data_IF_246469972615
#
_entry.id   IF_246469972615
#
_cell.length_a   1.000
_cell.length_b   1.000
_cell.length_c   1.000
_cell.angle_alpha   90.00
_cell.angle_beta   90.00
_cell.angle_gamma   90.00
#
_symmetry.space_group_name_H-M   'P 1'
#
loop_
_entity.id
_entity.type
_entity.pdbx_description
1 polymer ?
#
# COMPACT_ATOMS: atom_id res chain seq x y z
N UNK A 1 9.07 -13.08 56.11
CA UNK A 1 9.39 -12.59 54.86
C UNK A 1 10.74 -11.32 55.19
N UNK A 2 11.78 -11.38 54.54
CA UNK A 2 12.70 -10.60 54.16
C UNK A 2 12.55 -9.19 53.68
N UNK A 3 13.26 -8.40 54.03
CA UNK A 3 12.86 -7.27 52.93
C UNK A 3 13.53 -7.30 51.43
N UNK A 4 14.38 -8.09 51.78
CA UNK A 4 15.09 -8.52 50.11
C UNK A 4 14.11 -9.37 49.05
N UNK A 5 13.20 -9.98 49.81
CA UNK A 5 12.16 -10.29 49.02
C UNK A 5 11.43 -9.38 48.44
N UNK A 6 10.70 -8.47 48.78
CA UNK A 6 10.29 -7.55 48.31
C UNK A 6 11.27 -6.56 47.48
N UNK A 7 12.53 -6.51 47.40
CA UNK A 7 13.26 -5.37 46.55
C UNK A 7 13.27 -6.56 45.02
N UNK A 8 13.06 -7.53 45.42
CA UNK A 8 13.58 -8.55 44.09
C UNK A 8 12.33 -9.08 43.58
N UNK A 9 11.12 -8.91 43.93
CA UNK A 9 9.97 -8.84 43.17
C UNK A 9 9.46 -8.13 42.97
N UNK A 10 10.04 -6.50 43.17
CA UNK A 10 9.72 -5.01 42.68
C UNK A 10 10.48 -5.30 41.46
N UNK A 11 11.81 -5.42 41.37
CA UNK A 11 12.79 -5.78 40.02
C UNK A 11 12.15 -6.14 39.19
N UNK A 12 11.48 -7.95 39.33
CA UNK A 12 11.02 -8.56 38.31
C UNK A 12 9.69 -7.90 37.64
N UNK A 13 9.02 -7.25 38.79
CA UNK A 13 7.58 -6.37 38.23
C UNK A 13 7.76 -5.55 37.29
N UNK A 14 9.20 -4.51 37.38
CA UNK A 14 9.93 -3.65 36.46
C UNK A 14 9.94 -4.27 35.35
N UNK A 15 11.27 -5.26 35.35
CA UNK A 15 11.70 -5.63 34.15
C UNK A 15 10.58 -6.33 33.11
N UNK A 16 9.25 -7.04 33.54
CA UNK A 16 8.10 -7.37 32.90
C UNK A 16 7.25 -6.56 32.38
N UNK A 17 7.35 -5.27 32.98
CA UNK A 17 6.27 -4.11 33.14
C UNK A 17 7.11 -3.38 31.55
N UNK A 18 8.17 -3.42 31.96
CA UNK A 18 9.00 -2.46 30.56
C UNK A 18 8.87 -3.59 29.41
N UNK A 19 9.53 -4.56 29.59
CA UNK A 19 9.03 -5.69 28.00
C UNK A 19 7.86 -5.32 27.94
N UNK A 20 6.96 -5.05 28.27
CA UNK A 20 5.07 -5.23 27.80
C UNK A 20 5.23 -4.51 27.29
N UNK A 21 5.60 -3.05 27.34
CA UNK A 21 5.41 -1.35 27.08
C UNK A 21 6.30 -1.59 25.73
N UNK A 22 7.16 -1.95 25.64
CA UNK A 22 8.18 -2.31 24.35
C UNK A 22 7.34 -3.35 22.86
N UNK A 23 5.85 -3.51 23.52
CA UNK A 23 5.45 -4.79 22.27
C UNK A 23 4.99 -3.60 21.10
N UNK A 24 5.70 -4.12 19.90
CA UNK A 24 5.02 -3.36 18.57
C UNK A 24 3.57 -3.74 18.29
N UNK A 25 2.99 -2.76 17.93
CA UNK A 25 1.29 -2.59 17.51
C UNK A 25 1.64 -3.90 16.63
N UNK A 26 0.50 -4.42 16.79
CA UNK A 26 0.63 -5.71 15.61
C UNK A 26 0.15 -5.05 14.03
N UNK A 27 -0.72 -3.75 13.80
CA UNK A 27 -0.64 -3.35 12.45
C UNK A 27 0.52 -2.57 12.20
N UNK A 28 1.31 -2.24 13.06
CA UNK A 28 3.11 -2.06 11.84
C UNK A 28 3.37 -2.91 12.11
N UNK A 29 3.35 -4.16 12.27
CA UNK A 29 4.19 -5.41 12.00
C UNK A 29 3.93 -5.44 10.72
N UNK A 30 2.27 -6.15 10.39
CA UNK A 30 1.41 -6.18 9.27
C UNK A 30 1.70 -5.56 8.01
N UNK A 31 1.72 -3.85 8.02
CA UNK A 31 2.10 -3.53 7.22
C UNK A 31 3.36 -3.63 7.20
N UNK A 32 4.39 -3.72 8.26
CA UNK A 32 5.69 -3.69 7.59
C UNK A 32 5.80 -4.91 6.85
N UNK A 33 5.01 -6.42 6.86
CA UNK A 33 5.69 -7.44 6.10
C UNK A 33 4.98 -7.15 5.14
N UNK A 34 3.39 -6.93 5.17
CA UNK A 34 3.08 -6.51 3.50
C UNK A 34 3.88 -5.92 2.56
N UNK A 35 4.60 -4.52 3.10
CA UNK A 35 5.11 -4.00 2.21
C UNK A 35 6.90 -4.67 1.60
N UNK A 36 7.11 -5.94 2.80
CA UNK A 36 8.29 -6.18 2.60
C UNK A 36 8.33 -7.58 1.33
N UNK A 37 6.93 -8.02 0.95
CA UNK A 37 6.10 -8.93 0.34
C UNK A 37 5.95 -8.63 -1.18
N UNK A 38 5.45 -7.57 -0.96
CA UNK A 38 5.62 -6.66 -1.94
C UNK A 38 6.88 -5.97 -2.82
N UNK A 39 7.63 -5.56 -1.93
CA UNK A 39 9.31 -6.16 -2.73
C UNK A 39 9.91 -6.81 -3.13
N UNK A 40 9.36 -7.92 -2.52
CA UNK A 40 9.81 -9.64 -3.00
C UNK A 40 8.80 -9.63 -4.29
N UNK A 41 8.42 -9.14 -4.81
CA UNK A 41 7.17 -9.40 -6.05
C UNK A 41 7.51 -7.95 -6.87
N UNK A 42 8.84 -7.53 -6.71
CA UNK A 42 9.01 -6.43 -7.42
C UNK A 42 8.39 -4.96 -7.56
N UNK A 43 7.52 -4.75 -6.76
CA UNK A 43 6.95 -3.66 -6.40
C UNK A 43 7.47 -2.56 -5.30
N UNK A 44 7.61 -1.42 -5.29
CA UNK A 44 8.57 -0.35 -4.70
C UNK A 44 7.68 0.26 -3.83
N UNK A 45 7.24 -0.02 -2.45
CA UNK A 45 5.98 0.38 -1.90
C UNK A 45 7.01 1.66 -0.80
N UNK A 46 6.59 3.11 -0.97
CA UNK A 46 6.72 4.38 -0.49
C UNK A 46 5.58 4.94 0.02
N UNK A 47 5.49 5.53 1.17
CA UNK A 47 4.73 6.54 2.10
C UNK A 47 5.32 8.22 1.35
N UNK A 48 4.61 8.67 1.02
CA UNK A 48 4.94 10.12 0.12
C UNK A 48 3.70 10.89 0.69
N UNK A 49 4.15 12.30 1.06
CA UNK A 49 2.80 13.59 1.01
C UNK A 49 1.95 13.17 -0.11
N UNK A 50 0.80 13.24 -0.07
CA UNK A 50 -0.31 12.89 -1.08
C UNK A 50 0.25 14.79 -2.60
N UNK A 51 0.60 13.60 -3.74
CA UNK A 51 0.49 14.84 -4.74
C UNK A 51 -0.79 15.59 -4.90
N UNK A 52 0.05 17.12 -5.43
CA UNK A 52 -0.79 18.44 -5.30
C UNK A 52 -1.79 17.74 -6.65
N UNK A 53 -1.40 16.50 -7.28
CA UNK A 53 -2.60 16.64 -8.60
C UNK A 53 -3.60 15.96 -8.18
N UNK A 54 -3.46 15.08 -7.27
CA UNK A 54 -4.50 13.99 -6.55
C UNK A 54 -5.17 14.64 -5.27
N UNK A 55 -4.65 15.33 -4.61
CA UNK A 55 -5.15 16.57 -3.59
C UNK A 55 -6.47 17.64 -4.46
N UNK A 56 -6.37 18.18 -5.77
CA UNK A 56 -6.67 18.98 -6.16
C UNK A 56 -7.95 18.16 -6.76
N UNK A 57 -8.31 16.61 -7.04
CA UNK A 57 -9.22 15.89 -8.10
C UNK A 57 -9.36 15.33 -6.69
N UNK A 58 -9.09 15.00 -5.50
CA UNK A 58 -9.85 14.76 -4.53
C UNK A 58 -11.81 14.61 -4.62
N UNK A 59 -12.34 15.60 -5.13
CA UNK A 59 -13.87 15.41 -5.17
C UNK A 59 -14.13 14.46 -6.07
N UNK A 60 -12.99 13.80 -6.88
CA UNK A 60 -13.65 12.56 -7.78
C UNK A 60 -13.17 11.06 -6.72
N UNK A 61 -12.39 10.98 -5.82
CA UNK A 61 -11.75 10.43 -5.00
C UNK A 61 -13.01 10.05 -3.60
N UNK A 62 -12.77 8.59 -3.05
CA UNK A 62 -14.22 8.42 -2.22
C UNK A 62 -13.10 9.42 -0.81
N UNK A 63 -13.58 10.58 -0.33
CA UNK A 63 -13.69 11.20 0.59
C UNK A 63 -12.00 11.18 1.83
N UNK A 64 -10.88 10.47 0.98
CA UNK A 64 -10.39 10.12 2.19
C UNK A 64 -9.39 11.21 2.34
N UNK A 65 -9.31 11.87 2.96
CA UNK A 65 -8.77 13.43 3.37
C UNK A 65 -7.04 12.76 4.32
N UNK A 66 -6.64 12.11 3.27
CA UNK A 66 -5.12 11.50 4.28
C UNK A 66 -3.91 12.39 3.08
N UNK A 67 -2.98 13.07 4.48
CA UNK A 67 -1.77 14.21 4.27
C UNK A 67 -0.59 13.20 3.22
N UNK A 68 -1.05 12.12 3.84
CA UNK A 68 0.16 10.52 3.19
C UNK A 68 -0.62 9.95 2.15
N UNK A 69 0.09 9.18 1.35
CA UNK A 69 -0.21 8.06 0.22
C UNK A 69 0.70 7.10 0.13
N UNK A 70 0.39 5.97 -0.16
CA UNK A 70 1.38 4.73 -0.16
C UNK A 70 1.45 4.63 -2.07
N UNK A 71 2.52 4.85 -2.57
CA UNK A 71 3.27 4.52 -3.65
C UNK A 71 3.58 2.87 -3.92
N UNK A 72 3.17 2.48 -4.85
CA UNK A 72 3.56 1.09 -5.36
C UNK A 72 4.14 1.34 -7.00
N UNK A 73 5.49 1.08 -6.77
CA UNK A 73 5.93 1.74 -8.09
C UNK A 73 6.50 0.36 -8.48
N UNK A 74 6.26 -0.22 -9.36
CA UNK A 74 6.51 -0.89 -10.53
C UNK A 74 7.59 -0.52 -12.01
N UNK A 75 8.90 -1.38 -11.80
CA UNK A 75 9.94 -0.34 -13.15
C UNK A 75 10.47 -1.91 -13.70
N UNK A 76 10.27 -1.47 -15.36
CA UNK A 76 10.77 -2.66 -16.31
C UNK A 76 11.70 -1.82 -16.88
N UNK A 77 12.35 -1.91 -17.42
CA UNK A 77 13.46 -1.52 -18.37
C UNK A 77 13.23 -1.85 -19.89
N UNK A 78 12.18 -2.53 -19.95
CA UNK A 78 11.77 -2.31 -21.38
C UNK A 78 10.50 -1.30 -21.79
N UNK A 79 10.31 -0.56 -20.92
CA UNK A 79 9.11 0.64 -21.06
C UNK A 79 9.57 1.92 -21.41
N UNK A 80 8.94 2.54 -22.01
CA UNK A 80 9.23 3.75 -22.55
C UNK A 80 7.44 4.53 -22.73
N UNK A 81 7.24 5.02 -21.58
CA UNK A 81 6.14 5.91 -21.44
C UNK A 81 6.00 7.32 -20.98
N UNK A 82 5.12 8.35 -21.94
CA UNK A 82 4.66 9.32 -21.55
C UNK A 82 4.56 9.38 -20.03
N UNK A 83 4.61 10.76 -19.53
CA UNK A 83 4.12 11.44 -17.92
C UNK A 83 2.62 11.16 -18.68
N UNK A 84 1.78 10.34 -17.83
CA UNK A 84 0.42 10.50 -17.55
C UNK A 84 0.04 10.13 -16.40
N UNK A 85 -1.05 10.56 -15.92
CA UNK A 85 -2.01 10.64 -14.61
C UNK A 85 -3.25 10.28 -14.90
N UNK A 86 -4.06 9.57 -13.90
CA UNK A 86 -4.61 9.03 -13.92
C UNK A 86 -5.61 8.81 -12.62
N UNK A 87 -6.77 9.21 -12.33
CA UNK A 87 -7.61 8.81 -11.09
C UNK A 87 -8.70 7.53 -10.60
N UNK A 88 -8.93 7.22 -10.43
CA UNK A 88 -9.66 5.64 -10.16
C UNK A 88 -10.89 6.66 -9.37
N UNK A 89 -12.11 6.47 -10.31
CA UNK A 89 -13.45 6.75 -10.02
C UNK A 89 -14.45 5.35 -8.70
N UNK A 90 -13.76 4.71 -8.83
CA UNK A 90 -13.71 3.25 -7.80
C UNK A 90 -14.87 2.35 -9.32
N UNK A 91 -14.64 2.74 -10.23
CA UNK A 91 -14.93 1.69 -11.74
C UNK A 91 -14.08 2.30 -12.94
N UNK A 92 -13.51 3.34 -13.04
CA UNK A 92 -13.03 3.62 -14.37
C UNK A 92 -11.74 4.69 -13.90
N UNK A 93 -10.56 4.18 -14.46
CA UNK A 93 -9.58 4.95 -14.91
C UNK A 93 -9.84 6.31 -15.86
N UNK A 94 -9.41 7.46 -15.11
CA UNK A 94 -9.95 8.73 -15.68
C UNK A 94 -8.37 9.41 -15.73
N UNK A 95 -8.03 9.74 -17.51
CA UNK A 95 -6.72 10.38 -17.43
C UNK A 95 -7.00 11.67 -17.25
N UNK A 96 -5.97 12.40 -16.69
CA UNK A 96 -5.66 13.89 -16.85
C UNK A 96 -4.39 14.36 -17.24
N UNK A 97 -4.14 13.61 -18.42
CA UNK A 97 -2.98 14.03 -19.29
C UNK A 97 -4.07 14.50 -20.39
N UNK A 98 -3.09 15.27 -21.11
CA UNK A 98 -3.72 15.67 -22.85
C UNK A 98 -3.37 13.93 -23.82
N UNK A 99 -3.13 13.43 -23.58
CA UNK A 99 -3.09 12.02 -24.25
C UNK A 99 -3.87 11.21 -24.17
N UNK A 100 -4.60 10.48 -25.09
CA UNK A 100 -5.73 10.07 -25.24
C UNK A 100 -5.20 8.32 -25.09
N UNK A 101 -4.92 7.94 -23.48
CA UNK A 101 -4.44 6.62 -23.23
C UNK A 101 -5.89 5.98 -22.43
N UNK A 102 -6.05 5.11 -22.69
CA UNK A 102 -7.34 4.30 -22.23
C UNK A 102 -6.94 2.58 -21.37
N UNK A 103 -6.74 2.87 -20.00
CA UNK A 103 -6.82 1.53 -19.23
C UNK A 103 -7.90 0.82 -19.63
N UNK A 104 -7.84 -0.19 -20.22
CA UNK A 104 -8.99 -1.26 -21.14
C UNK A 104 -8.89 -2.46 -19.67
N UNK A 105 -8.01 -2.60 -18.84
CA UNK A 105 -7.69 -4.41 -18.00
C UNK A 105 -8.78 -3.36 -16.86
N UNK A 106 -9.81 -4.37 -16.30
CA UNK A 106 -10.32 -3.81 -15.35
C UNK A 106 -9.57 -4.34 -13.92
N UNK A 107 -9.15 -3.50 -12.85
CA UNK A 107 -8.50 -3.87 -11.61
C UNK A 107 -8.88 -4.55 -10.84
N UNK A 108 -8.59 -5.15 -9.86
CA UNK A 108 -8.75 -6.50 -9.26
C UNK A 108 -9.95 -6.43 -8.11
N UNK A 109 -10.69 -6.58 -7.97
CA UNK A 109 -12.11 -6.29 -7.41
C UNK A 109 -11.41 -6.38 -5.86
N UNK A 110 -10.72 -7.02 -5.19
CA UNK A 110 -10.31 -7.37 -3.96
C UNK A 110 -9.75 -5.91 -3.53
N UNK A 111 -9.40 -5.15 -4.59
CA UNK A 111 -8.36 -4.32 -4.20
C UNK A 111 -8.28 -2.70 -4.92
N UNK A 112 -9.62 -2.87 -5.87
CA UNK A 112 -10.13 -1.23 -6.27
C UNK A 112 -10.91 -0.31 -5.61
N UNK A 113 -11.37 -0.72 -4.61
CA UNK A 113 -12.11 -0.08 -3.21
C UNK A 113 -10.96 0.69 -2.41
N UNK A 114 -10.09 0.72 -2.60
CA UNK A 114 -8.37 1.30 -2.09
C UNK A 114 -7.42 2.12 -3.28
N UNK A 115 -7.77 1.78 -4.35
CA UNK A 115 -6.87 2.91 -5.42
C UNK A 115 -7.44 4.22 -5.38
N UNK A 116 -6.53 4.83 -5.75
CA UNK A 116 -6.32 6.55 -5.53
C UNK A 116 -6.53 7.39 -6.97
N UNK A 117 -4.94 6.59 -7.41
CA UNK A 117 -4.73 7.26 -8.70
C UNK A 117 -3.35 6.03 -9.34
N UNK A 118 -2.98 6.79 -10.48
CA UNK A 118 -1.73 5.69 -11.16
C UNK A 118 -1.17 6.96 -12.04
N UNK A 119 0.31 6.82 -12.01
CA UNK A 119 1.06 7.52 -12.38
C UNK A 119 2.23 6.62 -13.36
N UNK A 120 2.35 6.29 -14.69
CA UNK A 120 3.10 6.45 -15.74
C UNK A 120 3.65 7.13 -16.06
N UNK A 121 5.01 7.24 -15.98
CA UNK A 121 6.61 7.54 -16.34
C UNK A 121 7.56 6.97 -16.81
N UNK A 122 7.87 7.47 -17.93
CA UNK A 122 9.45 6.72 -18.18
C UNK A 122 9.14 4.91 -18.40
N UNK A 123 9.97 4.38 -17.54
CA UNK A 123 10.16 2.38 -17.51
C UNK A 123 9.24 2.44 -16.60
N UNK A 124 8.47 3.15 -15.32
CA UNK A 124 7.82 2.88 -14.45
C UNK A 124 6.13 3.15 -13.88
N UNK A 125 5.62 2.48 -13.29
CA UNK A 125 4.13 2.35 -13.24
C UNK A 125 4.31 2.80 -11.77
N UNK A 126 3.32 3.66 -11.10
CA UNK A 126 3.11 4.30 -9.54
C UNK A 126 1.91 4.33 -9.60
N UNK A 127 1.49 2.69 -8.74
CA UNK A 127 0.02 3.05 -7.86
C UNK A 127 0.00 3.79 -6.78
N UNK A 128 -0.91 4.70 -6.73
CA UNK A 128 -1.53 5.54 -5.17
C UNK A 128 -2.75 4.97 -4.71
N UNK A 129 -2.40 4.34 -3.27
CA UNK A 129 -3.55 3.62 -2.84
C UNK A 129 -3.18 3.20 -1.29
N UNK A 130 -4.12 3.03 -0.46
CA UNK A 130 -4.60 2.97 0.98
C UNK A 130 -4.54 1.72 1.27
N UNK A 131 -3.03 1.29 1.56
CA UNK A 131 -2.89 -0.13 1.86
C UNK A 131 -3.04 -0.44 3.38
N UNK A 132 -3.04 1.04 4.32
CA UNK A 132 -3.13 0.58 5.46
C UNK A 132 -4.86 0.22 5.48
N UNK A 133 -5.15 0.96 4.77
CA UNK A 133 -7.47 0.87 4.87
C UNK A 133 -7.71 -0.33 4.27
N UNK A 134 -7.08 -1.13 3.86
CA UNK A 134 -7.13 -2.50 2.88
C UNK A 134 -6.27 -3.17 4.27
N UNK A 135 -5.32 -3.61 4.96
CA UNK A 135 -4.90 -4.45 5.97
C UNK A 135 -5.76 -4.47 6.94
N UNK A 136 -6.48 -2.97 7.67
CA UNK A 136 -7.26 -2.90 8.61
C UNK A 136 -8.76 -4.02 8.44
N UNK A 137 -8.89 -4.34 7.40
CA UNK A 137 -9.71 -5.66 7.03
C UNK A 137 -9.34 -7.03 7.96
N UNK A 138 -7.84 -7.17 7.88
CA UNK A 138 -7.69 -8.39 7.84
C UNK A 138 -6.77 -8.53 9.54
N UNK A 139 -7.11 -7.96 10.26
CA UNK A 139 -7.36 -7.33 11.86
C UNK A 139 -7.81 -8.44 12.76
N UNK A 140 -8.75 -9.42 11.69
CA UNK A 140 -9.16 -10.72 12.97
C UNK A 140 -9.18 -11.90 12.20
N UNK A 141 -8.00 -12.04 11.39
CA UNK A 141 -8.00 -13.51 10.36
C UNK A 141 -6.71 -13.94 10.83
N UNK A 142 -6.55 -15.35 11.02
CA UNK A 142 -5.20 -15.96 11.24
C UNK A 142 -4.18 -16.30 10.25
N UNK A 143 -5.18 -16.16 8.81
CA UNK A 143 -4.55 -16.82 7.62
C UNK A 143 -4.48 -15.72 6.65
N UNK A 144 -3.58 -14.85 6.77
CA UNK A 144 -3.67 -13.17 5.95
C UNK A 144 -2.44 -13.29 4.98
N UNK A 145 -1.30 -14.15 5.25
CA UNK A 145 0.28 -14.18 4.39
C UNK A 145 -0.51 -14.22 2.95
N UNK A 146 -0.82 -15.80 2.89
CA UNK A 146 -1.20 -16.26 1.51
C UNK A 146 -2.04 -15.54 0.56
N UNK A 147 -3.20 -14.77 1.44
CA UNK A 147 -4.14 -13.76 0.69
C UNK A 147 -3.12 -12.67 0.08
N UNK A 148 -2.01 -12.05 0.89
CA UNK A 148 -2.00 -11.01 1.02
C UNK A 148 -0.53 -11.23 -0.08
N UNK A 149 -0.18 -12.31 -0.64
CA UNK A 149 0.37 -12.77 -1.37
C UNK A 149 0.21 -13.17 -2.49
N UNK A 150 -1.29 -13.72 -2.41
CA UNK A 150 -1.95 -13.51 -3.79
C UNK A 150 -2.71 -12.05 -4.51
N UNK A 151 -3.03 -11.51 -3.73
CA UNK A 151 -2.94 -10.07 -4.19
C UNK A 151 -1.82 -9.31 -4.31
N UNK A 152 -0.73 -9.10 -3.70
CA UNK A 152 0.44 -8.37 -4.58
C UNK A 152 0.85 -9.15 -5.69
N UNK A 153 0.62 -10.68 -6.17
CA UNK A 153 0.83 -11.24 -7.04
C UNK A 153 0.01 -10.26 -8.47
N UNK A 154 -1.22 -10.62 -7.93
CA UNK A 154 -2.38 -9.59 -8.80
C UNK A 154 -2.22 -8.47 -8.90
N UNK A 155 -2.19 -7.46 -8.53
CA UNK A 155 -1.40 -6.54 -8.33
C UNK A 155 -0.08 -6.20 -9.18
N UNK A 156 0.69 -7.05 -9.15
CA UNK A 156 1.74 -7.06 -9.41
C UNK A 156 1.47 -7.53 -11.40
N UNK A 157 0.87 -8.68 -11.66
CA UNK A 157 0.97 -9.02 -12.99
C UNK A 157 -0.63 -7.63 -13.70
N UNK A 158 -1.38 -6.86 -12.78
CA UNK A 158 -2.17 -6.13 -12.99
C UNK A 158 -1.59 -5.07 -13.80
N UNK A 159 -0.64 -4.60 -13.32
CA UNK A 159 0.18 -3.32 -13.43
C UNK A 159 1.35 -3.54 -14.54
N UNK A 160 1.78 -4.65 -14.89
CA UNK A 160 2.45 -4.86 -16.07
C UNK A 160 1.63 -5.50 -17.87
N UNK A 161 0.85 -5.80 -17.08
CA UNK A 161 -0.33 -5.98 -18.29
C UNK A 161 -0.90 -4.54 -18.78
N UNK A 162 -1.06 -3.66 -17.83
CA UNK A 162 -1.54 -2.48 -18.13
C UNK A 162 -0.31 -1.82 -19.16
N UNK A 163 0.40 -2.25 -19.22
CA UNK A 163 1.77 -1.68 -19.85
C UNK A 163 2.02 -1.97 -21.76
N UNK A 164 1.45 -3.31 -21.41
CA UNK A 164 1.67 -4.59 -22.60
C UNK A 164 0.58 -4.73 -23.46
N UNK A 165 -0.59 -3.92 -23.27
CA UNK A 165 -1.68 -3.92 -24.25
C UNK A 165 -1.03 -2.32 -25.39
N UNK A 166 -0.65 -1.33 -24.86
CA UNK A 166 0.13 -0.29 -25.62
C UNK A 166 1.23 -0.26 -25.79
N UNK A 167 1.87 -1.55 -26.16
CA UNK A 167 2.89 -1.65 -26.95
C UNK A 167 2.79 -2.65 -28.31
#
# INVERSE_FOLDING_TARGET
MTVGFWVIAFVILLIVGNLMAAKPKIHEVRLGEFRLLARKKGLNPKLIATPEWLKNNQKLIQNQKTSMITQYTLVNDNWRSPLMHFIFDGQTWHNLGDVDFFVRISPPDNLSPYFVGMLIKANSISLYWHDESYLQKFSVRENISTTMEHDLTALSDYLSQILSVDA
#
